data_IF_808440801408
#
_entry.id   IF_808440801408
#
_cell.length_a   1.000
_cell.length_b   1.000
_cell.length_c   1.000
_cell.angle_alpha   90.00
_cell.angle_beta   90.00
_cell.angle_gamma   90.00
#
_symmetry.space_group_name_H-M   'P 1'
#
loop_
_entity.id
_entity.type
_entity.pdbx_description
1 polymer ?
#
# COMPACT_ATOMS: atom_id res chain seq x y z
N UNK A 1 -16.76 -7.09 11.58
CA UNK A 1 -15.26 -8.00 11.66
C UNK A 1 -14.78 -6.83 10.36
N UNK A 2 -13.63 -6.44 10.70
CA UNK A 2 -12.73 -5.30 10.13
C UNK A 2 -11.87 -6.37 8.83
N UNK A 3 -12.25 -6.11 7.48
CA UNK A 3 -11.18 -6.25 6.18
C UNK A 3 -10.10 -5.44 5.63
N UNK A 4 -8.78 -5.65 5.43
CA UNK A 4 -7.83 -4.71 5.00
C UNK A 4 -7.42 -5.26 3.61
N UNK A 5 -7.63 -4.34 2.54
CA UNK A 5 -7.29 -4.63 1.57
C UNK A 5 -6.26 -3.74 1.34
N UNK A 6 -5.39 -3.77 0.48
CA UNK A 6 -3.77 -3.42 -0.18
C UNK A 6 -4.43 -3.07 -1.62
N UNK A 7 -4.52 -2.03 -1.67
CA UNK A 7 -3.78 -1.38 -3.66
C UNK A 7 -2.50 -0.88 -3.93
N UNK A 8 -1.86 -1.07 -5.00
CA UNK A 8 -0.50 -0.47 -5.51
C UNK A 8 -0.39 -0.53 -6.75
N UNK A 9 0.55 0.39 -7.11
CA UNK A 9 0.33 0.79 -8.46
C UNK A 9 1.90 1.15 -9.06
N UNK A 10 2.39 1.58 -10.02
CA UNK A 10 3.92 1.69 -10.16
C UNK A 10 4.61 3.04 -9.37
N UNK A 11 3.99 3.67 -8.86
CA UNK A 11 4.27 4.87 -8.63
C UNK A 11 3.75 4.66 -6.71
N UNK A 12 2.91 3.92 -5.96
CA UNK A 12 2.83 3.88 -4.66
C UNK A 12 1.97 2.75 -3.97
N UNK A 13 1.74 2.25 -2.63
CA UNK A 13 0.86 1.55 -2.45
C UNK A 13 -0.19 2.22 -1.19
N UNK A 14 -1.33 1.94 -1.03
CA UNK A 14 -1.97 1.96 -0.02
C UNK A 14 -2.85 0.56 0.55
N UNK A 15 -3.23 0.83 2.04
CA UNK A 15 -3.96 0.02 2.98
C UNK A 15 -5.07 0.32 3.40
N UNK A 16 -6.43 0.15 3.09
CA UNK A 16 -7.66 0.45 3.25
C UNK A 16 -8.38 -0.34 3.80
N UNK A 17 -9.35 -0.44 4.48
CA UNK A 17 -10.23 -0.58 5.47
C UNK A 17 -11.34 -0.38 5.14
N UNK A 18 -11.89 -2.29 4.34
CA UNK A 18 -13.31 -1.88 3.63
C UNK A 18 -14.48 -1.71 4.63
N UNK A 19 -14.12 -1.94 5.47
CA UNK A 19 -15.50 -1.86 6.79
C UNK A 19 -15.79 -0.50 7.41
N UNK A 20 -14.62 -0.29 7.48
CA UNK A 20 -14.30 1.55 7.90
C UNK A 20 -15.15 2.45 7.28
N UNK A 21 -13.91 2.10 5.54
CA UNK A 21 -13.93 2.82 4.65
C UNK A 21 -12.81 3.82 4.53
N UNK A 22 -12.24 3.49 5.54
CA UNK A 22 -10.54 4.69 5.90
C UNK A 22 -9.17 3.70 5.34
N UNK A 23 -8.61 4.90 4.76
CA UNK A 23 -7.19 4.76 4.19
C UNK A 23 -6.51 4.68 5.47
N UNK A 24 -5.84 3.68 5.85
CA UNK A 24 -4.45 3.00 7.04
C UNK A 24 -3.61 3.46 7.41
N UNK A 25 -2.90 3.27 5.57
CA UNK A 25 -1.36 3.80 5.42
C UNK A 25 -1.37 3.96 4.03
N UNK A 26 -0.60 4.94 3.46
CA UNK A 26 -0.21 4.88 2.37
C UNK A 26 1.30 5.26 2.03
N UNK A 27 2.02 4.75 1.33
CA UNK A 27 3.55 4.77 0.73
C UNK A 27 3.56 4.94 -0.34
N UNK A 28 4.70 5.68 -1.21
CA UNK A 28 5.42 5.49 -2.47
C UNK A 28 5.82 7.10 -2.74
N UNK A 29 6.15 6.71 -4.13
CA UNK A 29 7.24 7.87 -4.58
C UNK A 29 5.93 8.78 -5.99
N UNK A 30 4.96 8.86 -4.73
CA UNK A 30 4.09 10.19 -5.40
C UNK A 30 5.03 11.49 -5.14
N UNK A 31 5.12 12.03 -6.73
CA UNK A 31 5.98 13.40 -7.01
C UNK A 31 5.34 14.71 -6.21
N UNK A 32 4.31 14.24 -5.33
CA UNK A 32 3.76 15.53 -4.49
C UNK A 32 4.30 14.86 -3.13
N UNK A 33 4.84 14.01 -2.35
CA UNK A 33 4.77 13.82 -1.33
C UNK A 33 6.36 13.86 -1.37
N UNK A 34 7.15 13.07 -1.79
CA UNK A 34 8.68 13.20 -1.83
C UNK A 34 9.63 14.71 -2.58
N UNK A 35 10.13 14.97 -1.34
CA UNK A 35 10.83 16.45 -2.27
C UNK A 35 11.96 16.01 -2.34
N UNK A 36 12.67 14.47 -2.93
CA UNK A 36 13.20 13.83 -3.73
C UNK A 36 13.22 13.49 -5.13
N UNK A 37 13.23 14.04 -5.44
CA UNK A 37 13.44 13.82 -7.29
C UNK A 37 13.76 12.37 -7.72
N UNK A 38 13.64 11.56 -7.13
CA UNK A 38 13.83 10.52 -7.93
C UNK A 38 13.52 10.36 -9.44
N UNK A 39 14.08 9.91 -10.67
CA UNK A 39 14.06 9.75 -11.77
C UNK A 39 13.30 7.91 -12.10
N UNK A 40 12.56 8.50 -12.64
CA UNK A 40 11.62 7.71 -12.80
C UNK A 40 12.44 5.45 -12.82
N UNK A 41 13.88 5.91 -13.21
CA UNK A 41 14.74 4.62 -13.25
C UNK A 41 15.25 3.97 -12.02
N UNK A 42 15.06 5.11 -10.93
CA UNK A 42 15.61 5.00 -9.96
C UNK A 42 14.23 4.43 -8.91
N UNK A 43 13.18 4.46 -9.49
CA UNK A 43 11.98 4.40 -8.63
C UNK A 43 12.04 2.51 -8.29
N UNK A 44 11.11 2.47 -7.20
CA UNK A 44 11.16 1.26 -7.07
C UNK A 44 9.78 0.30 -8.11
N UNK A 45 10.55 -0.88 -8.59
CA UNK A 45 9.81 -1.39 -9.60
C UNK A 45 8.45 -2.53 -9.32
N UNK A 46 7.88 -2.28 -9.89
CA UNK A 46 6.15 -2.51 -9.45
C UNK A 46 6.22 -4.27 -8.83
N UNK A 47 7.45 -4.77 -9.12
CA UNK A 47 7.36 -6.11 -8.31
C UNK A 47 7.62 -5.82 -6.74
N UNK A 48 8.28 -4.99 -6.43
CA UNK A 48 9.05 -4.73 -5.20
C UNK A 48 7.79 -3.51 -4.83
N UNK A 49 6.93 -2.86 -4.86
CA UNK A 49 5.79 -2.08 -5.05
C UNK A 49 5.25 -2.98 -4.31
N UNK A 50 4.61 -4.29 -4.68
CA UNK A 50 3.44 -5.39 -4.17
C UNK A 50 4.07 -5.92 -3.29
N UNK A 51 5.30 -6.16 -3.43
CA UNK A 51 5.70 -6.83 -2.10
C UNK A 51 5.72 -6.23 -0.89
N UNK A 52 5.87 -5.04 -1.02
CA UNK A 52 5.45 -3.69 0.13
C UNK A 52 3.95 -3.43 0.48
N UNK A 53 3.37 -3.36 -0.49
CA UNK A 53 1.86 -3.59 0.06
C UNK A 53 1.58 -4.78 0.44
N UNK A 54 1.71 -5.94 -0.03
CA UNK A 54 2.00 -7.38 0.23
C UNK A 54 2.07 -6.90 2.25
N UNK A 55 2.99 -6.72 2.28
CA UNK A 55 4.17 -7.30 3.41
C UNK A 55 3.07 -6.15 4.32
N UNK A 56 2.80 -4.65 4.35
CA UNK A 56 2.52 -3.60 4.75
C UNK A 56 0.90 -4.20 5.17
N UNK A 57 0.13 -4.73 4.05
CA UNK A 57 -1.22 -5.20 4.55
C UNK A 57 -1.49 -6.29 5.36
N UNK A 58 -0.41 -7.27 5.44
CA UNK A 58 -0.56 -8.10 6.55
C UNK A 58 -0.19 -7.85 7.70
N UNK A 59 0.85 -6.87 8.33
CA UNK A 59 0.77 -6.37 9.24
C UNK A 59 0.15 -5.33 10.02
N UNK A 60 -0.43 -4.47 9.25
CA UNK A 60 -1.72 -3.70 8.78
C UNK A 60 -2.85 -4.54 9.62
N UNK A 61 -3.08 -5.93 9.04
CA UNK A 61 -4.73 -6.37 9.39
C UNK A 61 -4.55 -6.89 10.65
N UNK A 62 -2.84 -7.40 11.07
CA UNK A 62 -2.61 -8.06 12.21
C UNK A 62 -2.88 -6.89 13.68
N UNK A 63 -2.33 -6.04 13.06
CA UNK A 63 -2.21 -4.57 14.48
C UNK A 63 -4.00 -4.30 14.77
N UNK A 64 -4.80 -4.68 13.34
CA UNK A 64 -5.86 -4.50 13.20
C UNK A 64 -7.13 -5.14 14.09
N UNK A 65 -6.46 -6.40 14.48
CA UNK A 65 -7.31 -7.75 14.75
C UNK A 65 -8.41 -7.96 13.40
N UNK A 66 -7.78 -7.39 12.29
CA UNK A 66 -8.63 -7.69 11.27
C UNK A 66 -8.35 -8.62 9.96
N UNK A 67 -9.21 -9.33 9.29
CA UNK A 67 -8.97 -9.87 8.10
C UNK A 67 -8.11 -9.47 7.03
N UNK A 68 -7.06 -10.18 6.79
CA UNK A 68 -6.38 -9.92 5.32
C UNK A 68 -7.24 -10.01 4.30
N UNK A 69 -7.21 -9.34 3.10
CA UNK A 69 -8.67 -9.33 2.25
C UNK A 69 -7.47 -9.22 0.68
N UNK A 70 -6.63 -9.68 1.02
CA UNK A 70 -5.68 -9.79 -0.56
C UNK A 70 -4.69 -8.43 -1.03
N UNK A 71 -4.37 -7.99 -1.81
CA UNK A 71 -3.64 -6.69 -2.46
C UNK A 71 -4.12 -6.60 -4.27
N UNK A 72 -4.64 -5.45 -4.54
CA UNK A 72 -4.95 -5.39 -5.73
C UNK A 72 -4.27 -4.62 -6.04
N UNK A 73 -4.34 -4.45 -7.78
CA UNK A 73 -3.41 -3.48 -8.89
C UNK A 73 -4.33 -2.65 -9.09
N UNK A 74 -4.29 -1.15 -8.62
CA UNK A 74 -4.89 0.15 -8.86
C UNK A 74 -4.58 0.91 -10.06
#
# INVERSE_FOLDING_TARGET
MNIVIGYYNELSYRVHNVTTNDDLYTAGNSPYDSQACTSKEQGIGIEIMKRYCEQATREIAKEQNAKYGGIEYE
#
